data_IF_056141832733
#
_entry.id   IF_056141832733
#
_cell.length_a   1.000
_cell.length_b   1.000
_cell.length_c   1.000
_cell.angle_alpha   90.00
_cell.angle_beta   90.00
_cell.angle_gamma   90.00
#
_symmetry.space_group_name_H-M   'P 1'
#
loop_
_entity.id
_entity.type
_entity.pdbx_description
1 polymer ?
#
# COMPACT_ATOMS: atom_id res chain seq x y z
N UNK A 1 -20.40 7.79 43.32
CA UNK A 1 -21.01 8.36 42.44
C UNK A 1 -20.61 8.77 41.72
N UNK A 2 -19.54 9.34 41.79
CA UNK A 2 -18.46 10.52 40.84
C UNK A 2 -17.86 9.11 39.85
N UNK A 3 -16.86 8.22 40.48
CA UNK A 3 -15.72 7.32 40.37
C UNK A 3 -16.69 6.62 39.12
N UNK A 4 -17.74 6.10 39.40
CA UNK A 4 -18.30 4.91 38.52
C UNK A 4 -18.58 5.60 37.05
N UNK A 5 -19.13 6.98 37.11
CA UNK A 5 -19.34 7.47 35.75
C UNK A 5 -17.91 8.43 34.76
N UNK A 6 -16.64 8.54 35.55
CA UNK A 6 -15.48 8.77 35.07
C UNK A 6 -15.25 7.90 34.13
N UNK A 7 -15.45 6.29 35.25
CA UNK A 7 -14.87 4.95 34.11
C UNK A 7 -15.86 4.73 32.67
N UNK A 8 -16.98 5.28 32.75
CA UNK A 8 -17.96 5.33 31.72
C UNK A 8 -16.88 6.01 30.22
N UNK A 9 -17.34 6.79 30.61
CA UNK A 9 -16.81 8.15 30.07
C UNK A 9 -15.65 7.82 29.31
N UNK A 10 -14.44 7.46 30.18
CA UNK A 10 -13.25 6.97 28.97
C UNK A 10 -13.21 5.71 28.74
N UNK A 11 -14.13 4.50 28.66
CA UNK A 11 -14.18 3.50 27.84
C UNK A 11 -14.85 3.65 26.41
N UNK A 12 -15.24 4.55 25.88
CA UNK A 12 -16.45 4.87 24.78
C UNK A 12 -15.89 6.23 24.05
N UNK A 13 -14.71 6.71 23.95
CA UNK A 13 -14.11 7.86 23.17
C UNK A 13 -13.22 7.34 21.49
N UNK A 14 -12.79 6.40 22.12
CA UNK A 14 -12.07 6.09 21.08
C UNK A 14 -11.72 4.30 21.13
N UNK A 15 -12.85 3.33 20.49
CA UNK A 15 -12.76 2.77 19.19
C UNK A 15 -11.66 3.14 18.55
N UNK A 16 -10.11 2.49 18.26
CA UNK A 16 -9.14 2.73 17.81
C UNK A 16 -9.77 2.57 16.03
N UNK A 17 -10.36 3.73 15.27
CA UNK A 17 -10.96 3.31 14.54
C UNK A 17 -9.36 2.56 13.80
N UNK A 18 -9.82 1.64 13.13
CA UNK A 18 -8.34 1.10 12.21
C UNK A 18 -8.06 1.88 11.17
N UNK A 19 -7.08 2.08 10.69
CA UNK A 19 -6.29 3.34 9.75
C UNK A 19 -6.14 2.70 8.74
N UNK A 20 -7.40 3.30 7.91
CA UNK A 20 -7.71 3.60 6.07
C UNK A 20 -6.80 3.99 5.30
N UNK A 21 -6.53 3.05 4.21
CA UNK A 21 -6.13 3.32 2.91
C UNK A 21 -7.38 3.11 1.74
N UNK A 22 -8.02 4.84 1.36
CA UNK A 22 -8.69 4.97 0.33
C UNK A 22 -8.16 4.97 -0.66
N UNK A 23 -8.71 3.77 -1.91
CA UNK A 23 -8.84 4.40 -3.23
C UNK A 23 -9.96 3.96 -3.89
N UNK A 24 -9.77 4.66 -5.56
CA UNK A 24 -10.72 3.81 -6.28
C UNK A 24 -11.15 2.51 -6.75
N UNK A 25 -12.72 2.00 -7.17
CA UNK A 25 -12.45 0.66 -7.36
C UNK A 25 -11.53 0.28 -8.92
N UNK A 26 -11.48 1.21 -9.95
CA UNK A 26 -10.44 1.13 -10.53
C UNK A 26 -8.91 0.89 -10.53
N UNK A 27 -8.62 2.21 -9.71
CA UNK A 27 -6.93 1.86 -8.93
C UNK A 27 -6.84 0.38 -8.46
N UNK A 28 -7.68 0.00 -7.90
CA UNK A 28 -7.79 -1.63 -7.22
C UNK A 28 -7.38 -2.28 -8.32
N UNK A 29 -8.07 -2.48 -8.61
CA UNK A 29 -7.97 -3.12 -10.23
C UNK A 29 -7.38 -3.43 -11.17
N UNK A 30 -7.06 -2.39 -11.45
CA UNK A 30 -5.53 -1.53 -12.06
C UNK A 30 -4.26 -2.42 -11.11
N UNK A 31 -4.29 -2.06 -10.18
CA UNK A 31 -2.95 -2.93 -9.36
C UNK A 31 -2.73 -4.25 -9.24
N UNK A 32 -4.18 -4.99 -9.14
CA UNK A 32 -4.24 -6.45 -9.08
C UNK A 32 -3.68 -6.65 -10.59
N UNK A 33 -4.40 -6.01 -11.93
CA UNK A 33 -4.29 -6.74 -13.16
C UNK A 33 -2.59 -6.56 -13.87
N UNK A 34 -1.68 -5.39 -13.18
CA UNK A 34 -0.45 -5.01 -13.26
C UNK A 34 0.49 -6.50 -12.47
N UNK A 35 -0.14 -6.52 -11.62
CA UNK A 35 0.83 -7.93 -10.61
C UNK A 35 0.63 -8.92 -10.82
N UNK A 36 -0.92 -8.96 -12.31
CA UNK A 36 -1.26 -10.67 -12.82
C UNK A 36 -0.15 -10.49 -13.95
N UNK A 37 0.21 -9.24 -14.59
CA UNK A 37 0.64 -9.38 -15.72
C UNK A 37 2.40 -9.48 -15.95
N UNK A 38 2.90 -9.17 -14.89
CA UNK A 38 4.43 -9.22 -14.79
C UNK A 38 5.03 -10.75 -14.05
N UNK A 39 3.98 -11.75 -14.05
CA UNK A 39 4.13 -13.03 -13.51
C UNK A 39 4.69 -13.65 -14.47
N UNK A 40 6.17 -14.22 -13.62
CA UNK A 40 6.41 -14.94 -12.52
C UNK A 40 7.12 -13.59 -11.64
N UNK A 41 7.52 -13.20 -12.26
CA UNK A 41 8.37 -11.76 -10.92
C UNK A 41 7.60 -10.75 -10.11
N UNK A 42 8.01 -10.41 -9.44
CA UNK A 42 7.25 -9.57 -8.47
C UNK A 42 7.04 -7.74 -9.44
N UNK A 43 6.06 -7.86 -9.53
CA UNK A 43 5.04 -6.52 -9.71
C UNK A 43 5.56 -5.12 -8.92
N UNK A 44 6.27 -3.86 -9.02
CA UNK A 44 6.03 -2.89 -8.11
C UNK A 44 5.61 -1.68 -8.58
N UNK A 45 5.19 -0.59 -8.08
CA UNK A 45 4.55 0.65 -8.56
C UNK A 45 4.26 1.45 -7.55
N UNK A 46 4.09 2.67 -8.08
CA UNK A 46 3.73 3.96 -6.94
C UNK A 46 1.92 4.22 -7.24
N UNK A 47 1.90 4.51 -6.30
CA UNK A 47 0.33 4.73 -6.13
C UNK A 47 0.11 6.75 -5.95
N UNK A 48 -0.70 7.22 -6.25
CA UNK A 48 -0.75 9.17 -6.13
C UNK A 48 -2.34 9.38 -6.12
N UNK A 49 -2.61 10.30 -4.99
CA UNK A 49 -4.25 10.64 -5.72
C UNK A 49 -4.09 11.96 -4.94
N UNK A 50 -5.26 12.23 -4.37
CA UNK A 50 -5.87 13.54 -3.84
C UNK A 50 -6.49 13.64 -2.85
N UNK A 51 -6.27 14.33 -1.58
CA UNK A 51 -6.92 14.71 -0.86
C UNK A 51 -6.97 13.04 0.04
N UNK A 52 -5.97 12.38 0.06
CA UNK A 52 -5.88 10.90 0.98
C UNK A 52 -6.38 9.88 0.29
N UNK A 53 -7.29 10.16 -0.88
CA UNK A 53 -7.89 8.86 -2.03
C UNK A 53 -6.73 8.77 -3.24
N UNK A 54 -6.33 7.48 -3.02
CA UNK A 54 -5.42 6.89 -4.19
C UNK A 54 -6.30 6.76 -5.57
N UNK A 55 -6.14 7.38 -6.51
CA UNK A 55 -6.88 7.61 -7.83
C UNK A 55 -5.94 7.15 -9.01
N UNK A 56 -4.41 7.39 -8.88
CA UNK A 56 -3.58 7.10 -9.80
C UNK A 56 -2.51 5.87 -9.72
N UNK A 57 -2.22 5.48 -10.55
CA UNK A 57 -1.54 4.34 -10.62
C UNK A 57 -0.56 4.44 -11.81
N UNK A 58 1.01 4.30 -11.26
CA UNK A 58 2.31 4.60 -12.02
C UNK A 58 2.87 2.47 -11.68
N UNK A 59 2.41 1.86 -12.69
CA UNK A 59 3.52 0.22 -12.90
C UNK A 59 4.76 0.83 -12.63
N UNK A 60 5.82 0.22 -12.46
CA UNK A 60 7.29 0.22 -12.37
C UNK A 60 7.96 -0.94 -12.86
N UNK A 61 8.94 -1.01 -13.85
CA UNK A 61 9.83 -1.97 -13.94
C UNK A 61 10.98 -2.27 -12.41
N UNK A 62 10.71 -3.21 -12.24
CA UNK A 62 11.14 -4.50 -11.12
C UNK A 62 12.59 -4.53 -12.05
N UNK A 63 13.33 -3.75 -10.97
CA UNK A 63 14.70 -3.56 -12.02
C UNK A 63 15.85 -4.79 -10.90
N UNK A 64 15.39 -5.56 -10.15
CA UNK A 64 15.96 -7.24 -10.17
C UNK A 64 15.71 -7.91 -10.67
N UNK A 65 14.30 -7.88 -11.83
CA UNK A 65 14.23 -9.30 -12.38
C UNK A 65 13.82 -10.12 -11.59
N UNK A 66 13.28 -10.13 -9.97
CA UNK A 66 13.12 -11.03 -9.27
C UNK A 66 11.61 -11.52 -8.88
N UNK A 67 11.63 -12.57 -8.36
CA UNK A 67 9.75 -13.24 -8.31
C UNK A 67 10.35 -12.90 -6.45
N UNK A 68 10.60 -12.07 -5.44
CA UNK A 68 11.12 -12.41 -3.99
C UNK A 68 11.80 -10.87 -4.01
N UNK A 69 11.43 -10.12 -4.78
CA UNK A 69 12.43 -8.72 -4.37
C UNK A 69 12.37 -7.69 -5.33
N UNK A 70 12.43 -6.09 -5.29
CA UNK A 70 11.98 -5.39 -6.48
C UNK A 70 13.03 -4.39 -5.92
N UNK A 71 13.15 -3.41 -7.09
CA UNK A 71 13.69 -2.37 -6.97
C UNK A 71 13.46 -1.28 -8.27
N UNK A 72 13.62 0.09 -8.51
CA UNK A 72 12.58 0.75 -8.95
C UNK A 72 13.64 1.75 -9.29
N UNK A 73 14.12 1.96 -10.55
CA UNK A 73 15.34 2.99 -11.47
C UNK A 73 15.07 4.54 -10.66
N UNK A 74 15.71 5.27 -10.28
CA UNK A 74 15.89 6.00 -9.55
C UNK A 74 15.29 7.69 -10.83
N UNK A 75 16.00 7.38 -12.02
CA UNK A 75 15.38 8.01 -13.46
C UNK A 75 14.06 8.04 -13.27
N UNK A 76 13.39 6.81 -13.02
CA UNK A 76 11.93 6.44 -13.90
C UNK A 76 11.11 7.10 -12.20
N UNK A 77 11.62 6.91 -11.14
CA UNK A 77 11.27 7.38 -10.50
C UNK A 77 10.48 8.89 -10.43
N UNK A 78 11.95 9.41 -10.61
CA UNK A 78 11.80 11.07 -10.72
C UNK A 78 10.89 11.40 -12.16
N UNK A 79 10.65 10.92 -13.23
CA UNK A 79 9.71 11.20 -13.76
C UNK A 79 8.21 10.56 -13.53
N UNK A 80 8.14 10.04 -12.50
CA UNK A 80 7.03 9.53 -11.58
C UNK A 80 6.64 10.61 -10.96
N UNK A 81 7.25 11.12 -10.07
CA UNK A 81 7.10 12.31 -9.70
C UNK A 81 6.20 13.53 -9.98
N UNK A 82 7.20 14.06 -11.28
CA UNK A 82 6.87 14.94 -12.12
C UNK A 82 5.72 15.01 -13.13
N UNK A 83 5.16 14.07 -13.18
CA UNK A 83 3.64 13.61 -13.53
C UNK A 83 2.69 13.44 -12.22
N UNK A 84 3.46 13.29 -11.22
CA UNK A 84 2.26 13.34 -9.65
C UNK A 84 2.05 14.42 -10.05
N UNK A 85 2.77 15.66 -10.04
CA UNK A 85 2.99 16.99 -9.51
C UNK A 85 2.22 17.94 -10.34
N UNK A 86 2.45 17.33 -11.78
CA UNK A 86 1.37 18.18 -12.61
C UNK A 86 0.18 17.73 -13.35
N UNK A 87 -0.13 16.49 -12.18
CA UNK A 87 -1.84 15.78 -11.79
C UNK A 87 -2.23 16.68 -10.07
N UNK A 88 -1.71 17.58 -9.79
CA UNK A 88 -1.58 18.11 -8.07
C UNK A 88 -2.16 16.66 -7.16
N UNK A 89 -1.45 15.71 -7.82
CA UNK A 89 -1.81 14.84 -6.69
C UNK A 89 -0.28 14.45 -5.98
N UNK A 90 -0.84 13.71 -5.04
CA UNK A 90 0.50 13.69 -3.41
C UNK A 90 0.92 12.18 -3.67
N UNK A 91 2.00 11.45 -3.90
CA UNK A 91 2.41 9.93 -3.49
C UNK A 91 1.83 9.88 -2.27
N UNK A 92 0.81 8.44 -2.20
CA UNK A 92 0.14 7.63 -0.86
C UNK A 92 0.66 6.74 -0.77
N UNK A 93 1.25 5.72 -1.52
CA UNK A 93 1.48 4.11 -1.11
C UNK A 93 2.37 3.87 -2.36
N UNK A 94 3.35 2.48 -1.98
CA UNK A 94 3.80 1.63 -2.56
C UNK A 94 2.97 0.58 -2.93
N UNK A 95 3.26 -0.04 -3.86
CA UNK A 95 2.21 -1.60 -3.98
C UNK A 95 3.54 -2.57 -4.69
N UNK A 96 3.47 -3.56 -4.48
CA UNK A 96 4.20 -4.80 -4.92
C UNK A 96 3.47 -6.00 -4.82
N UNK A 97 3.84 -6.90 -5.33
CA UNK A 97 2.92 -8.53 -5.58
C UNK A 97 4.48 -9.61 -5.09
N UNK A 98 3.65 -10.03 -4.29
CA UNK A 98 4.17 -11.34 -4.31
C UNK A 98 3.77 -12.69 -5.13
N UNK A 99 4.22 -13.17 -5.84
CA UNK A 99 3.95 -14.04 -6.79
C UNK A 99 3.52 -15.28 -5.98
N UNK A 100 3.47 -15.73 -5.38
CA UNK A 100 3.53 -17.37 -4.14
C UNK A 100 3.73 -16.78 -2.66
N UNK A 101 4.10 -16.06 -2.10
CA UNK A 101 3.74 -16.17 -1.01
C UNK A 101 2.51 -14.89 -0.52
N UNK A 102 2.33 -15.15 0.52
CA UNK A 102 1.48 -14.30 1.02
C UNK A 102 1.24 -12.92 1.46
N UNK A 103 0.26 -12.16 1.36
CA UNK A 103 0.03 -10.61 0.94
C UNK A 103 0.72 -9.81 2.77
N UNK A 104 1.68 -10.21 3.36
CA UNK A 104 2.19 -10.56 4.30
C UNK A 104 4.04 -9.43 4.39
N UNK A 105 4.17 -8.60 4.49
CA UNK A 105 5.21 -8.01 4.40
C UNK A 105 6.78 -9.27 4.81
N UNK A 106 7.40 -9.15 3.86
CA UNK A 106 8.56 -9.83 4.22
C UNK A 106 9.62 -9.50 5.09
N UNK A 107 11.06 -9.53 5.58
CA UNK A 107 11.19 -9.17 6.69
C UNK A 107 12.53 -8.09 5.47
N UNK A 108 12.39 -8.52 4.45
CA UNK A 108 13.44 -7.41 3.41
C UNK A 108 12.34 -6.34 3.00
N UNK A 109 11.16 -6.70 2.88
CA UNK A 109 10.09 -5.29 2.70
C UNK A 109 10.42 -4.45 4.32
N UNK A 110 10.42 -4.61 5.23
CA UNK A 110 10.60 -4.03 7.00
C UNK A 110 11.80 -3.23 6.52
N UNK A 111 12.77 -4.09 6.16
CA UNK A 111 14.19 -3.34 6.11
C UNK A 111 14.18 -2.35 5.23
N UNK A 112 13.90 -2.16 3.93
CA UNK A 112 14.56 -1.77 2.79
C UNK A 112 13.29 -0.77 2.29
N UNK A 113 11.83 -0.96 2.53
CA UNK A 113 10.78 -0.16 2.41
C UNK A 113 9.98 0.32 3.40
N UNK A 114 10.74 1.21 3.96
CA UNK A 114 10.33 1.90 5.43
C UNK A 114 10.31 3.72 5.08
N UNK A 115 9.25 4.13 4.61
CA UNK A 115 8.88 5.23 4.34
C UNK A 115 7.87 5.47 5.04
N UNK A 116 7.68 6.60 6.34
CA UNK A 116 6.66 6.56 7.40
C UNK A 116 5.28 7.32 7.21
N UNK A 117 5.54 8.19 5.80
CA UNK A 117 4.65 8.76 5.36
C UNK A 117 3.70 8.11 4.66
N UNK A 118 4.32 6.92 3.87
CA UNK A 118 3.44 6.01 2.51
C UNK A 118 2.59 5.00 3.26
N UNK A 119 2.34 4.48 2.74
CA UNK A 119 1.13 3.22 2.76
C UNK A 119 1.69 2.14 1.80
N UNK A 120 1.82 0.74 2.46
CA UNK A 120 2.30 -0.91 1.54
C UNK A 120 1.07 -1.13 1.06
N UNK A 121 1.16 -1.56 -0.31
CA UNK A 121 -0.28 -2.71 -0.37
C UNK A 121 0.98 -4.34 -1.10
N UNK A 122 0.25 -5.27 -0.70
CA UNK A 122 0.90 -6.41 -1.10
C UNK A 122 -0.03 -7.36 -1.78
N UNK A 123 0.07 -7.52 -2.54
CA UNK A 123 -1.26 -8.59 -3.80
C UNK A 123 -0.07 -10.15 -3.67
N UNK A 124 -0.65 -10.87 -3.04
CA UNK A 124 -0.42 -12.06 -3.36
C UNK A 124 -1.21 -13.01 -4.68
N UNK A 125 -0.58 -13.58 -4.79
CA UNK A 125 -0.97 -14.19 -6.01
C UNK A 125 -0.68 -16.03 -6.12
N UNK A 126 -0.52 -16.20 -4.45
CA UNK A 126 -0.13 -17.58 -4.26
C UNK A 126 -1.54 -18.14 -4.44
N UNK A 127 -2.70 -17.88 -4.61
CA UNK A 127 -4.19 -18.35 -4.52
C UNK A 127 -5.03 -17.91 -6.36
N UNK A 128 -6.09 -18.65 -6.29
CA UNK A 128 -6.26 -18.59 -7.75
C UNK A 128 -6.84 -17.21 -7.53
N UNK A 129 -7.82 -16.69 -6.30
CA UNK A 129 -8.22 -15.44 -6.34
C UNK A 129 -6.94 -14.37 -5.47
N UNK A 130 -6.91 -13.50 -5.95
CA UNK A 130 -5.47 -12.35 -5.24
C UNK A 130 -6.18 -11.84 -4.06
N UNK A 131 -4.91 -12.19 -2.67
CA UNK A 131 -4.64 -11.41 -1.55
C UNK A 131 -4.34 -10.36 -1.68
N UNK A 132 -5.03 -8.90 -1.12
CA UNK A 132 -4.94 -7.79 -0.96
C UNK A 132 -4.76 -6.67 0.25
N UNK A 133 -3.78 -6.86 0.62
CA UNK A 133 -3.38 -6.22 2.00
C UNK A 133 -2.86 -4.95 1.71
N UNK A 134 -3.07 -4.00 2.64
CA UNK A 134 -2.19 -2.66 2.95
C UNK A 134 -1.38 -2.42 4.70
N UNK A 135 -0.63 -1.97 4.60
CA UNK A 135 0.32 -1.40 5.91
C UNK A 135 0.76 -0.03 5.90
N UNK A 136 0.63 0.21 7.13
CA UNK A 136 1.51 1.11 7.67
C UNK A 136 3.52 0.31 8.47
N UNK A 137 4.34 1.00 7.77
CA UNK A 137 5.59 0.19 8.02
C UNK A 137 5.89 1.44 9.28
N UNK A 138 6.23 1.75 10.65
CA UNK A 138 6.89 3.22 11.06
C UNK A 138 7.86 1.71 11.86
N UNK A 139 9.07 2.25 12.21
CA UNK A 139 10.49 2.05 12.92
C UNK A 139 9.95 0.62 13.08
N UNK A 140 10.39 -0.02 11.53
CA UNK A 140 10.11 -1.50 11.45
C UNK A 140 8.89 -2.32 12.08
N UNK A 141 7.86 -1.56 12.85
CA UNK A 141 6.85 -1.62 13.23
C UNK A 141 5.27 -1.98 11.94
N UNK A 142 5.00 -3.28 12.20
CA UNK A 142 3.90 -2.83 10.80
C UNK A 142 2.17 -3.05 11.53
N UNK A 143 1.74 -2.00 11.01
CA UNK A 143 0.34 -2.19 11.17
C UNK A 143 -0.60 -2.21 10.24
N UNK A 144 -1.32 -3.19 10.13
CA UNK A 144 -2.42 -3.66 9.06
C UNK A 144 -3.24 -2.05 8.94
N UNK A 145 -3.96 -2.20 7.34
CA UNK A 145 -4.43 -0.93 7.35
C UNK A 145 -5.69 -1.49 6.55
N UNK A 146 -6.97 -0.63 6.75
CA UNK A 146 -8.45 -1.44 6.30
C UNK A 146 -8.47 -1.17 4.38
N UNK A 147 -8.21 -1.48 3.50
CA UNK A 147 -8.35 -0.85 2.41
C UNK A 147 -10.06 -0.96 1.90
N UNK A 148 -10.38 0.48 1.67
CA UNK A 148 -11.82 1.00 1.29
C UNK A 148 -12.00 1.40 -0.16
N UNK A 149 -12.42 0.81 -0.53
CA UNK A 149 -12.88 1.18 -2.41
C UNK A 149 -14.08 1.98 -2.29
N UNK A 150 -13.45 3.35 -3.41
CA UNK A 150 -15.26 3.87 -3.73
C UNK A 150 -15.01 3.81 -5.09
N UNK A 151 -16.57 4.60 -5.18
CA UNK A 151 -16.70 4.88 -6.85
C UNK A 151 -16.55 5.72 -7.73
#
# INVERSE_FOLDING_TARGET
MEKEKAAAVKADKFKLKQAQLVMTSHTYQSIVNHCKMELPLEACGILSGKNGTICSIWPMKNMDYSEVSFSMSVHDIEKVFHLIEAKQEQLLAIYHSHPTAPAIPSPGDIKYHNYPELSYIIVSLKNRKPDVRAYKIVSKQVSPLVIKQID
#
